data_IF_786479158315
#
_entry.id   IF_786479158315
#
_cell.length_a   1.000
_cell.length_b   1.000
_cell.length_c   1.000
_cell.angle_alpha   90.00
_cell.angle_beta   90.00
_cell.angle_gamma   90.00
#
_symmetry.space_group_name_H-M   'P 1'
#
loop_
_entity.id
_entity.type
_entity.pdbx_description
1 polymer ?
#
# COMPACT_ATOMS: atom_id res chain seq x y z
N UNK A 1 -12.13 -39.42 -12.49
CA UNK A 1 -11.00 -39.76 -11.16
C UNK A 1 -9.64 -39.92 -11.58
N UNK A 2 -9.24 -40.46 -12.24
CA UNK A 2 -7.75 -40.03 -12.58
C UNK A 2 -6.63 -39.69 -11.94
N UNK A 3 -7.25 -38.21 -12.71
CA UNK A 3 -6.03 -36.78 -12.44
C UNK A 3 -6.25 -36.54 -10.91
N UNK A 4 -7.61 -36.63 -10.32
CA UNK A 4 -7.18 -36.39 -8.23
C UNK A 4 -6.40 -37.10 -7.94
N UNK A 5 -5.96 -38.44 -8.24
CA UNK A 5 -5.63 -39.78 -7.85
C UNK A 5 -3.73 -39.38 -7.88
N UNK A 6 -3.58 -38.65 -9.16
CA UNK A 6 -2.24 -38.26 -9.20
C UNK A 6 -1.83 -36.57 -8.56
N UNK A 7 -2.33 -35.91 -8.22
CA UNK A 7 -2.63 -35.22 -7.57
C UNK A 7 -2.22 -35.40 -5.95
N UNK A 8 -2.69 -36.20 -5.52
CA UNK A 8 -2.71 -36.38 -4.36
C UNK A 8 -1.76 -37.12 -4.10
N UNK A 9 -1.31 -38.25 -4.21
CA UNK A 9 0.22 -38.86 -4.54
C UNK A 9 1.42 -38.22 -4.32
N UNK A 10 1.19 -36.63 -5.41
CA UNK A 10 2.38 -35.91 -5.62
C UNK A 10 2.12 -34.86 -4.11
N UNK A 11 1.49 -34.62 -3.66
CA UNK A 11 1.26 -33.77 -2.43
C UNK A 11 1.67 -34.93 -1.18
N UNK A 12 1.43 -36.10 -1.22
CA UNK A 12 1.41 -36.65 -0.21
C UNK A 12 3.20 -36.82 -0.61
N UNK A 13 3.84 -37.31 -0.98
CA UNK A 13 5.30 -37.49 -1.39
C UNK A 13 5.77 -36.18 -0.65
N UNK A 14 5.86 -35.01 -1.32
CA UNK A 14 5.50 -33.67 -0.53
C UNK A 14 6.04 -33.77 0.41
N UNK A 15 4.64 -33.81 1.32
CA UNK A 15 4.72 -34.25 2.49
C UNK A 15 5.56 -35.00 3.26
N UNK A 16 5.41 -35.99 2.88
CA UNK A 16 6.28 -37.51 3.54
C UNK A 16 7.90 -36.69 3.27
N UNK A 17 7.99 -36.65 2.30
CA UNK A 17 9.57 -35.63 1.82
C UNK A 17 9.81 -34.94 3.17
N UNK A 18 8.98 -34.32 3.39
CA UNK A 18 9.34 -33.02 4.60
C UNK A 18 9.45 -33.64 6.00
N UNK A 19 8.19 -34.45 6.29
CA UNK A 19 8.29 -35.45 7.47
C UNK A 19 9.30 -36.19 7.83
N UNK A 20 10.30 -36.52 6.81
CA UNK A 20 11.80 -37.32 6.90
C UNK A 20 12.79 -36.67 6.81
N UNK A 21 12.66 -35.59 6.68
CA UNK A 21 13.72 -33.88 6.66
C UNK A 21 13.95 -33.80 8.12
N UNK A 22 12.52 -33.70 8.73
CA UNK A 22 12.30 -33.20 10.04
C UNK A 22 12.58 -34.87 11.07
N UNK A 23 12.60 -35.65 10.93
CA UNK A 23 12.80 -37.42 11.32
C UNK A 23 14.37 -37.41 11.49
N UNK A 24 15.06 -36.90 10.05
CA UNK A 24 16.21 -37.12 10.37
C UNK A 24 16.94 -35.97 10.92
N UNK A 25 16.15 -34.85 11.25
CA UNK A 25 17.07 -33.69 11.82
C UNK A 25 17.04 -34.05 13.91
N UNK A 26 15.86 -34.54 13.82
CA UNK A 26 15.20 -35.28 15.06
C UNK A 26 16.21 -36.37 15.73
N UNK A 27 16.62 -37.22 14.91
CA UNK A 27 17.55 -38.31 14.84
C UNK A 27 18.82 -37.83 15.04
N UNK A 28 19.61 -36.85 14.04
CA UNK A 28 20.86 -36.16 14.40
C UNK A 28 21.37 -35.66 15.93
N UNK A 29 19.89 -34.57 16.28
CA UNK A 29 20.20 -34.52 17.38
C UNK A 29 19.85 -35.31 18.50
N UNK A 30 19.17 -36.13 18.62
CA UNK A 30 19.38 -37.07 19.54
C UNK A 30 20.62 -37.99 19.70
N UNK A 31 21.15 -38.88 18.85
CA UNK A 31 22.43 -39.07 18.27
C UNK A 31 23.68 -38.04 18.96
N UNK A 32 23.41 -36.94 18.04
CA UNK A 32 24.86 -36.28 18.56
C UNK A 32 24.95 -35.66 20.26
N UNK A 33 23.68 -36.30 20.62
CA UNK A 33 23.34 -35.61 22.14
C UNK A 33 24.15 -36.88 23.09
N UNK A 34 23.74 -38.11 22.43
CA UNK A 34 24.20 -39.80 23.07
C UNK A 34 25.52 -40.04 22.84
N UNK A 35 26.30 -39.55 22.10
CA UNK A 35 27.21 -40.35 21.31
C UNK A 35 28.48 -39.31 21.40
N UNK A 36 28.58 -38.10 21.58
CA UNK A 36 29.74 -36.99 21.84
C UNK A 36 30.66 -37.13 20.68
N UNK A 37 30.09 -37.69 19.53
CA UNK A 37 30.85 -37.62 18.32
C UNK A 37 30.44 -36.34 17.19
N UNK A 38 29.77 -35.64 17.57
CA UNK A 38 29.26 -34.32 17.28
C UNK A 38 30.51 -33.27 16.61
N UNK A 39 31.66 -33.93 15.85
CA UNK A 39 33.23 -33.26 14.97
C UNK A 39 33.28 -33.98 14.25
N UNK A 40 32.94 -35.61 13.93
CA UNK A 40 33.59 -35.72 12.77
C UNK A 40 32.61 -36.27 11.59
N UNK A 41 31.39 -35.73 11.58
CA UNK A 41 30.48 -35.75 10.51
C UNK A 41 29.95 -34.51 9.89
N UNK A 42 30.30 -34.10 8.74
CA UNK A 42 29.88 -32.85 8.28
C UNK A 42 28.47 -32.59 8.51
N UNK A 43 28.10 -30.78 8.57
CA UNK A 43 26.79 -30.80 9.20
C UNK A 43 25.54 -30.79 7.86
N UNK A 44 24.27 -31.15 7.83
CA UNK A 44 23.76 -31.63 7.53
C UNK A 44 23.32 -30.32 6.00
N UNK A 45 23.74 -29.58 5.45
CA UNK A 45 23.84 -28.33 5.18
C UNK A 45 23.72 -28.71 3.40
N UNK A 46 24.57 -29.46 3.48
CA UNK A 46 24.82 -29.82 1.86
C UNK A 46 23.88 -30.47 1.12
N UNK A 47 23.16 -31.62 1.96
CA UNK A 47 21.66 -32.80 1.43
C UNK A 47 20.71 -31.68 1.69
N UNK A 48 20.33 -30.87 3.03
CA UNK A 48 19.29 -30.06 3.09
C UNK A 48 19.24 -29.16 1.88
N UNK A 49 20.36 -28.27 1.33
CA UNK A 49 20.08 -27.36 0.52
C UNK A 49 19.27 -28.07 -0.93
N UNK A 50 19.90 -29.36 -1.54
CA UNK A 50 19.54 -30.01 -2.48
C UNK A 50 18.12 -30.56 -2.33
N UNK A 51 17.71 -31.03 -1.24
CA UNK A 51 15.87 -31.23 -1.35
C UNK A 51 15.46 -30.17 -0.55
N UNK A 52 15.93 -29.08 -0.19
CA UNK A 52 15.01 -27.48 -0.19
C UNK A 52 14.81 -27.69 -1.63
N UNK A 53 15.68 -26.69 -2.38
CA UNK A 53 15.29 -26.31 -3.93
C UNK A 53 14.87 -27.67 -4.65
N UNK A 54 14.89 -28.92 -4.73
CA UNK A 54 13.80 -29.61 -4.81
C UNK A 54 12.58 -29.40 -4.52
N UNK A 55 12.75 -29.51 -2.76
CA UNK A 55 10.86 -29.07 -2.43
C UNK A 55 10.46 -27.85 -3.02
N UNK A 56 10.97 -26.69 -2.91
CA UNK A 56 10.60 -25.27 -3.52
C UNK A 56 10.24 -25.62 -4.97
N UNK A 57 10.83 -25.77 -5.67
CA UNK A 57 10.74 -26.43 -7.11
C UNK A 57 9.54 -26.71 -7.54
N UNK A 58 9.39 -27.50 -6.69
CA UNK A 58 7.95 -28.51 -6.98
C UNK A 58 6.92 -27.96 -6.28
N UNK A 59 7.17 -26.83 -5.07
CA UNK A 59 5.70 -26.28 -4.74
C UNK A 59 4.92 -25.66 -5.49
N UNK A 60 6.36 -24.53 -6.20
CA UNK A 60 6.22 -23.30 -7.26
C UNK A 60 5.81 -24.08 -8.61
N UNK A 61 6.00 -25.28 -9.39
CA UNK A 61 5.48 -26.15 -10.02
C UNK A 61 3.70 -26.28 -10.14
N UNK A 62 4.25 -26.74 -8.75
CA UNK A 62 2.08 -27.26 -8.17
C UNK A 62 1.70 -25.86 -8.31
N UNK A 63 2.35 -24.85 -7.38
CA UNK A 63 1.24 -23.93 -7.44
C UNK A 63 0.73 -22.98 -9.16
N UNK A 64 2.13 -22.84 -9.45
CA UNK A 64 1.64 -22.39 -10.73
C UNK A 64 0.99 -23.08 -11.87
N UNK A 65 0.88 -24.49 -11.63
CA UNK A 65 -0.05 -25.58 -12.06
C UNK A 65 -1.55 -25.44 -11.76
N UNK A 66 -1.93 -24.96 -10.60
CA UNK A 66 -3.49 -24.99 -10.07
C UNK A 66 -3.62 -23.74 -10.40
N UNK A 67 -3.09 -22.49 -10.38
CA UNK A 67 -3.25 -21.11 -10.58
C UNK A 67 -2.98 -21.09 -11.89
N UNK A 68 -2.70 -21.81 -12.95
CA UNK A 68 -2.95 -21.76 -14.60
C UNK A 68 -4.14 -22.17 -14.85
N UNK A 69 -4.78 -23.30 -13.95
CA UNK A 69 -5.89 -23.96 -14.17
C UNK A 69 -7.15 -23.14 -13.67
N UNK A 70 -6.48 -22.26 -12.86
CA UNK A 70 -7.92 -21.43 -12.12
C UNK A 70 -7.81 -20.51 -12.77
N UNK A 71 -6.86 -19.77 -13.67
CA UNK A 71 -7.27 -18.36 -14.68
C UNK A 71 -7.85 -19.36 -15.66
N UNK A 72 -7.63 -20.42 -16.41
CA UNK A 72 -8.25 -21.05 -17.37
C UNK A 72 -9.77 -21.36 -17.36
N UNK A 73 -10.10 -21.63 -16.09
CA UNK A 73 -10.97 -21.58 -15.57
C UNK A 73 -12.11 -20.16 -15.65
N UNK A 74 -11.48 -19.12 -14.90
CA UNK A 74 -11.73 -17.57 -14.69
C UNK A 74 -11.99 -17.34 -16.37
N UNK A 75 -10.71 -17.58 -16.85
CA UNK A 75 -11.22 -16.56 -18.51
C UNK A 75 -12.02 -17.64 -19.62
N UNK A 76 -12.18 -18.97 -19.05
CA UNK A 76 -13.72 -19.79 -19.72
C UNK A 76 -15.44 -18.99 -19.35
N UNK A 77 -15.01 -18.76 -17.64
CA UNK A 77 -16.41 -18.26 -17.44
C UNK A 77 -16.06 -17.23 -17.40
N UNK A 78 -16.05 -16.04 -18.04
CA UNK A 78 -15.77 -14.72 -18.25
C UNK A 78 -16.11 -14.87 -19.71
N UNK A 79 -15.48 -16.17 -20.61
CA UNK A 79 -15.97 -15.96 -22.00
C UNK A 79 -17.42 -16.47 -22.27
N UNK A 80 -17.64 -17.33 -21.62
CA UNK A 80 -19.44 -17.91 -21.40
C UNK A 80 -20.26 -16.57 -20.88
N UNK A 81 -20.07 -15.59 -19.98
CA UNK A 81 -20.69 -14.46 -19.82
C UNK A 81 -20.82 -13.48 -20.43
N UNK A 82 -19.84 -13.45 -21.64
CA UNK A 82 -19.50 -12.55 -22.56
C UNK A 82 -20.36 -12.74 -23.93
N UNK A 83 -20.93 -14.11 -23.97
CA UNK A 83 -21.97 -14.52 -24.76
C UNK A 83 -23.41 -13.56 -24.62
N UNK A 84 -23.82 -12.93 -25.51
CA UNK A 84 -25.02 -11.85 -25.20
C UNK A 84 -26.43 -13.14 -25.23
N UNK A 85 -26.08 -13.57 -23.77
CA UNK A 85 -27.74 -13.73 -23.11
C UNK A 85 -28.24 -12.80 -23.47
N UNK A 86 -29.34 -12.20 -23.97
CA UNK A 86 -30.58 -11.42 -23.61
C UNK A 86 -31.18 -11.50 -22.26
N UNK A 87 -31.16 -10.45 -21.53
CA UNK A 87 -32.03 -10.64 -20.58
C UNK A 87 -31.92 -11.22 -19.36
N UNK A 88 -30.73 -11.04 -18.26
CA UNK A 88 -30.35 -11.23 -17.26
C UNK A 88 -30.40 -9.74 -16.11
N UNK A 89 -31.04 -9.91 -14.77
CA UNK A 89 -31.44 -9.03 -14.14
C UNK A 89 -30.32 -8.38 -13.47
N UNK A 90 -30.56 -7.76 -12.30
CA UNK A 90 -29.28 -6.57 -11.84
C UNK A 90 -28.61 -7.62 -10.76
N UNK A 91 -28.38 -8.40 -10.91
CA UNK A 91 -27.07 -9.55 -10.06
C UNK A 91 -25.74 -9.19 -9.93
N UNK A 92 -25.43 -8.51 -8.81
CA UNK A 92 -24.51 -8.13 -8.16
C UNK A 92 -23.75 -9.52 -8.68
N UNK A 93 -22.29 -9.18 -9.59
CA UNK A 93 -21.57 -10.06 -9.39
C UNK A 93 -20.09 -10.36 -8.65
N UNK A 94 -20.44 -11.19 -7.57
CA UNK A 94 -19.66 -10.88 -6.30
C UNK A 94 -18.52 -11.77 -7.06
N UNK A 95 -16.88 -11.16 -6.71
CA UNK A 95 -15.93 -12.16 -6.62
C UNK A 95 -16.02 -13.42 -5.61
N UNK A 96 -15.61 -14.77 -5.93
CA UNK A 96 -15.67 -15.49 -4.70
C UNK A 96 -13.91 -14.80 -3.92
N UNK A 97 -13.74 -13.88 -2.78
CA UNK A 97 -12.48 -14.12 -1.92
C UNK A 97 -13.07 -14.52 -1.35
N UNK A 98 -12.16 -15.69 -1.42
CA UNK A 98 -11.92 -16.62 -0.23
C UNK A 98 -10.22 -16.47 0.77
N UNK A 99 -11.29 -16.37 1.91
CA UNK A 99 -10.05 -15.53 3.18
C UNK A 99 -9.39 -17.21 3.26
N UNK A 100 -8.60 -17.58 3.33
CA UNK A 100 -7.66 -18.25 4.54
C UNK A 100 -7.27 -17.31 5.83
N UNK A 101 -7.39 -18.01 6.65
CA UNK A 101 -7.09 -17.48 8.32
C UNK A 101 -5.56 -17.33 8.28
N UNK A 102 -5.17 -16.20 9.07
CA UNK A 102 -4.23 -15.71 8.98
C UNK A 102 -3.04 -16.80 9.66
N UNK A 103 -2.34 -17.63 8.66
CA UNK A 103 -1.60 -18.66 9.26
C UNK A 103 0.00 -17.84 9.62
N UNK A 104 0.31 -17.90 10.47
CA UNK A 104 1.86 -17.26 10.89
C UNK A 104 2.98 -17.81 10.13
N UNK A 105 3.30 -17.64 9.11
CA UNK A 105 4.08 -17.75 8.16
C UNK A 105 5.99 -17.04 8.83
N UNK A 106 6.52 -18.24 9.63
CA UNK A 106 7.62 -17.86 10.20
C UNK A 106 8.74 -18.08 8.87
N UNK A 107 8.91 -16.82 8.43
CA UNK A 107 9.65 -16.37 7.31
C UNK A 107 10.88 -15.15 7.09
N UNK A 108 10.99 -15.12 8.86
CA UNK A 108 11.56 -14.12 9.01
C UNK A 108 13.19 -14.10 9.11
N UNK A 109 13.76 -15.50 9.51
CA UNK A 109 14.97 -16.12 9.53
C UNK A 109 15.69 -16.18 8.77
N UNK A 110 15.28 -16.35 7.16
CA UNK A 110 15.97 -16.85 5.83
C UNK A 110 15.82 -15.99 4.52
N UNK A 111 14.72 -15.15 4.99
CA UNK A 111 14.89 -14.10 3.56
C UNK A 111 15.90 -13.35 3.98
N UNK A 112 16.19 -12.75 5.17
CA UNK A 112 16.96 -11.91 5.59
C UNK A 112 18.80 -11.93 4.79
N UNK A 113 19.39 -13.24 4.51
CA UNK A 113 20.37 -13.47 3.87
C UNK A 113 20.20 -14.02 1.72
N UNK A 114 19.21 -13.18 1.97
CA UNK A 114 19.11 -13.16 0.37
C UNK A 114 19.13 -11.88 -0.23
N UNK A 115 18.84 -10.87 0.74
CA UNK A 115 18.90 -9.78 0.28
C UNK A 115 19.34 -8.64 1.79
N UNK A 116 20.83 -8.67 1.74
CA UNK A 116 21.12 -7.63 2.63
C UNK A 116 21.01 -6.12 2.00
N UNK A 117 20.44 -5.34 2.81
CA UNK A 117 20.71 -4.15 2.35
C UNK A 117 21.72 -3.49 1.62
N UNK A 118 22.76 -3.61 1.56
CA UNK A 118 24.16 -2.86 1.25
C UNK A 118 23.69 -3.09 -0.48
N UNK A 119 23.20 -4.13 -1.25
CA UNK A 119 23.65 -4.05 -2.55
C UNK A 119 22.15 -2.43 -3.36
N UNK A 120 21.16 -2.11 -2.40
CA UNK A 120 20.43 -1.36 -2.34
C UNK A 120 20.32 0.06 -2.32
N UNK A 121 22.02 0.69 -1.61
CA UNK A 121 22.41 1.97 -1.01
C UNK A 121 23.59 1.91 -0.78
N UNK A 122 24.49 1.42 -2.30
CA UNK A 122 25.99 1.91 -2.08
C UNK A 122 26.57 3.13 -2.37
N UNK A 123 25.87 3.79 -2.85
CA UNK A 123 26.79 5.10 -3.69
C UNK A 123 26.67 6.67 -2.54
N UNK A 124 25.98 6.69 -1.50
CA UNK A 124 26.01 8.33 -0.65
C UNK A 124 27.40 7.77 0.63
N UNK A 125 27.59 8.97 1.14
CA UNK A 125 28.32 9.27 2.45
C UNK A 125 27.25 9.04 3.81
N UNK A 126 26.45 8.77 3.13
CA UNK A 126 25.21 9.13 4.04
C UNK A 126 24.25 7.48 3.57
N UNK A 127 23.85 6.72 4.18
CA UNK A 127 22.85 5.56 3.79
C UNK A 127 21.37 6.58 3.69
N UNK A 128 21.39 7.56 3.29
CA UNK A 128 19.85 8.27 3.35
C UNK A 128 18.56 7.26 2.43
N UNK A 129 18.20 7.33 2.88
CA UNK A 129 16.66 6.72 1.68
C UNK A 129 15.53 8.06 1.65
N UNK A 130 15.21 8.54 0.03
CA UNK A 130 14.44 9.61 0.32
C UNK A 130 12.76 9.08 -0.28
N UNK A 131 11.48 9.72 0.23
CA UNK A 131 10.62 9.10 0.08
C UNK A 131 9.53 10.24 -0.10
N UNK A 132 9.20 10.10 -1.29
CA UNK A 132 8.40 11.83 -1.68
C UNK A 132 6.86 11.00 -1.26
N UNK A 133 6.35 11.52 -0.45
CA UNK A 133 4.47 11.60 0.04
C UNK A 133 3.80 12.93 -0.25
N UNK A 134 2.86 12.35 -1.46
CA UNK A 134 1.78 13.48 -1.95
C UNK A 134 0.53 13.37 -2.07
N UNK A 135 0.25 14.51 -1.91
CA UNK A 135 -1.51 14.14 -2.23
C UNK A 135 -2.21 14.21 -3.02
N UNK A 136 -2.85 13.92 -3.87
CA UNK A 136 -3.02 14.20 -5.25
C UNK A 136 -4.94 14.75 -5.51
N UNK A 137 -4.77 16.08 -6.02
CA UNK A 137 -6.57 16.45 -6.21
C UNK A 137 -7.37 16.12 -7.58
N UNK A 138 -6.99 14.71 -7.72
CA UNK A 138 -7.40 13.96 -8.23
C UNK A 138 -9.59 13.82 -8.07
N UNK A 139 -9.84 14.49 -8.86
CA UNK A 139 -11.56 14.36 -8.66
C UNK A 139 -11.63 12.67 -9.45
N UNK A 140 -12.78 12.19 -8.90
CA UNK A 140 -13.22 10.66 -9.64
C UNK A 140 -13.23 10.28 -11.07
N UNK A 141 -12.07 9.66 -11.54
CA UNK A 141 -12.29 9.91 -12.96
C UNK A 141 -11.18 10.58 -14.13
N UNK A 142 -10.51 11.51 -13.29
CA UNK A 142 -10.01 12.43 -14.02
C UNK A 142 -7.99 11.95 -14.15
N UNK A 143 -7.86 12.10 -14.79
CA UNK A 143 -6.03 11.58 -15.41
C UNK A 143 -5.12 12.87 -15.02
N UNK A 144 -5.37 14.07 -15.02
CA UNK A 144 -4.65 14.85 -14.73
C UNK A 144 -4.82 15.58 -13.08
N UNK A 145 -3.69 15.38 -11.96
CA UNK A 145 -3.80 15.86 -10.76
C UNK A 145 -2.97 16.85 -10.33
N UNK A 146 -3.29 17.64 -9.74
CA UNK A 146 -2.52 19.12 -8.76
C UNK A 146 -1.95 18.34 -7.90
N UNK A 147 -0.59 18.07 -7.35
CA UNK A 147 -0.30 17.69 -5.89
C UNK A 147 -0.22 19.19 -4.60
N UNK A 148 -1.24 18.53 -4.08
CA UNK A 148 -1.25 19.45 -2.70
C UNK A 148 -1.15 19.89 -1.84
N UNK A 149 -0.81 18.61 -1.51
CA UNK A 149 0.27 18.01 0.05
C UNK A 149 1.59 17.31 -0.70
N UNK A 150 2.49 17.40 0.09
CA UNK A 150 4.07 17.15 -0.75
C UNK A 150 4.67 17.19 0.63
N UNK A 151 5.44 15.87 1.09
CA UNK A 151 6.50 15.99 1.77
C UNK A 151 7.42 14.52 1.65
N UNK A 152 8.42 15.26 1.91
CA UNK A 152 9.58 14.43 1.83
C UNK A 152 10.11 13.52 3.18
N UNK A 153 9.85 12.29 2.79
CA UNK A 153 10.49 11.54 4.34
C UNK A 153 11.83 10.77 4.02
N UNK A 154 12.66 11.45 4.98
CA UNK A 154 13.97 11.46 4.41
C UNK A 154 14.46 10.47 5.26
N UNK A 155 14.71 9.10 5.72
CA UNK A 155 15.46 8.48 6.73
C UNK A 155 17.01 7.91 6.40
N UNK A 156 17.48 8.57 7.55
CA UNK A 156 18.88 8.04 7.82
C UNK A 156 18.86 6.18 8.23
N UNK A 157 19.31 5.29 7.36
CA UNK A 157 19.51 3.99 7.93
C UNK A 157 20.23 3.68 8.96
N UNK A 158 21.23 4.95 8.87
CA UNK A 158 22.63 5.08 9.58
C UNK A 158 21.93 4.93 11.17
N UNK A 159 21.67 5.73 11.24
CA UNK A 159 21.20 7.03 12.68
C UNK A 159 19.58 6.39 13.00
N UNK A 160 19.07 5.81 11.98
CA UNK A 160 17.88 5.87 12.37
C UNK A 160 16.89 7.00 12.41
N UNK A 161 17.19 8.37 11.87
CA UNK A 161 16.85 9.55 11.96
C UNK A 161 15.53 9.59 10.61
N UNK A 162 14.52 10.12 11.24
CA UNK A 162 13.60 9.85 10.16
C UNK A 162 13.40 11.52 10.05
N UNK A 163 13.08 12.18 9.20
CA UNK A 163 12.85 13.69 8.98
C UNK A 163 11.46 14.06 7.94
N UNK A 164 10.43 14.39 8.13
CA UNK A 164 9.88 14.95 7.32
C UNK A 164 9.97 16.42 7.27
N UNK A 165 9.85 16.60 5.91
CA UNK A 165 9.86 18.03 5.12
C UNK A 165 8.89 18.17 4.23
N UNK A 166 8.34 19.57 5.06
CA UNK A 166 6.67 19.68 4.16
C UNK A 166 7.20 20.96 2.97
N UNK A 167 6.74 20.49 1.79
CA UNK A 167 6.35 21.52 0.91
C UNK A 167 5.32 21.94 0.73
N UNK A 168 5.16 23.27 0.58
CA UNK A 168 4.14 24.38 0.66
C UNK A 168 4.08 24.09 -0.60
N UNK A 169 2.76 24.16 -1.41
CA UNK A 169 2.04 23.82 -2.53
C UNK A 169 2.60 25.66 -3.20
N UNK A 170 2.24 26.13 -2.94
CA UNK A 170 2.68 27.47 -3.52
C UNK A 170 3.98 27.82 -3.59
N UNK A 171 5.42 26.99 -3.04
CA UNK A 171 6.58 27.22 -3.40
C UNK A 171 6.74 27.34 -5.09
N UNK A 172 7.52 28.10 -5.72
CA UNK A 172 8.23 28.49 -7.16
C UNK A 172 8.89 27.23 -7.58
N UNK A 173 7.83 27.19 -8.90
CA UNK A 173 8.72 26.08 -9.51
C UNK A 173 8.10 26.00 -11.15
N UNK A 174 9.03 26.19 -11.66
CA UNK A 174 8.78 25.98 -13.18
C UNK A 174 8.08 25.04 -13.89
N UNK A 175 6.47 25.39 -13.47
CA UNK A 175 5.59 24.08 -14.77
C UNK A 175 5.48 24.72 -15.76
N UNK A 176 5.80 25.46 -16.70
CA UNK A 176 6.04 25.67 -18.04
C UNK A 176 4.86 26.77 -18.17
N UNK A 177 4.16 27.51 -17.54
CA UNK A 177 3.08 28.39 -18.07
C UNK A 177 3.69 29.72 -18.27
N UNK A 178 3.01 30.66 -18.95
CA UNK A 178 3.51 32.06 -19.51
C UNK A 178 3.29 32.65 -17.96
N UNK A 179 1.97 32.35 -17.66
CA UNK A 179 1.67 32.98 -16.06
C UNK A 179 2.91 32.96 -15.31
N UNK A 180 3.88 33.49 -14.43
CA UNK A 180 4.43 33.13 -13.14
C UNK A 180 3.77 32.35 -12.14
N UNK A 181 2.57 33.19 -11.87
CA UNK A 181 1.79 32.76 -10.48
C UNK A 181 1.11 31.51 -10.88
N UNK A 182 1.02 30.49 -12.12
CA UNK A 182 0.75 29.22 -12.16
C UNK A 182 2.10 28.29 -12.11
N UNK A 183 3.36 29.42 -11.90
CA UNK A 183 5.06 28.19 -11.84
C UNK A 183 4.71 28.07 -10.63
N UNK A 184 4.13 27.64 -9.85
CA UNK A 184 3.89 26.63 -8.81
C UNK A 184 4.26 24.95 -8.77
N UNK A 185 5.03 24.78 -7.37
CA UNK A 185 5.17 23.24 -7.39
C UNK A 185 4.03 22.15 -7.22
N UNK A 186 2.76 22.51 -6.87
CA UNK A 186 1.46 21.81 -7.11
C UNK A 186 1.45 21.67 -8.94
N UNK A 187 1.52 22.57 -9.21
CA UNK A 187 1.01 22.09 -10.96
C UNK A 187 2.09 21.44 -11.68
N UNK A 188 3.06 21.36 -11.04
CA UNK A 188 4.47 20.40 -12.45
C UNK A 188 3.87 18.98 -12.53
N UNK A 189 3.50 18.03 -11.56
CA UNK A 189 3.01 16.86 -11.18
C UNK A 189 1.91 16.96 -12.82
N UNK A 190 0.97 18.09 -12.50
CA UNK A 190 -0.34 17.71 -13.52
C UNK A 190 0.01 18.11 -15.50
N UNK A 191 1.12 19.45 -15.24
CA UNK A 191 1.92 20.12 -16.57
C UNK A 191 3.07 19.29 -17.20
N UNK A 192 4.30 18.96 -16.31
CA UNK A 192 5.33 18.29 -16.56
C UNK A 192 5.41 16.86 -16.22
N UNK A 193 4.98 16.06 -15.56
CA UNK A 193 4.75 14.56 -15.05
C UNK A 193 5.64 14.14 -14.18
N UNK A 194 5.59 13.16 -13.69
CA UNK A 194 6.35 13.01 -11.90
C UNK A 194 7.60 13.01 -12.00
N UNK A 195 8.77 12.42 -13.11
CA UNK A 195 9.91 12.94 -12.98
C UNK A 195 10.12 14.23 -12.71
N UNK A 196 9.82 15.13 -13.47
CA UNK A 196 10.25 16.47 -13.71
C UNK A 196 9.83 17.23 -12.05
N UNK A 197 8.11 16.44 -11.73
CA UNK A 197 7.79 17.18 -10.35
C UNK A 197 8.90 16.49 -9.03
N UNK A 198 9.53 14.96 -9.20
CA UNK A 198 10.30 14.56 -8.33
C UNK A 198 11.95 15.18 -8.11
N UNK A 199 12.19 15.94 -9.41
CA UNK A 199 13.56 16.76 -9.52
C UNK A 199 13.18 18.04 -8.88
N UNK A 200 12.04 18.48 -9.10
CA UNK A 200 11.45 19.99 -8.44
C UNK A 200 11.53 19.68 -7.12
N UNK A 201 10.56 18.88 -6.23
CA UNK A 201 10.79 18.54 -4.75
C UNK A 201 12.66 18.32 -4.56
N UNK A 202 13.37 17.32 -5.59
CA UNK A 202 14.66 16.89 -4.57
C UNK A 202 15.67 18.61 -4.82
N UNK A 203 15.71 19.26 -5.46
CA UNK A 203 15.94 20.78 -5.24
C UNK A 203 15.60 21.92 -4.74
N UNK A 204 14.03 21.55 -4.02
CA UNK A 204 13.57 21.99 -3.01
C UNK A 204 14.51 21.94 -1.99
N UNK A 205 14.44 20.85 -1.64
CA UNK A 205 14.71 20.10 -0.17
C UNK A 205 15.60 19.56 -0.15
N UNK A 206 16.66 19.87 -0.90
CA UNK A 206 18.39 19.95 -0.40
C UNK A 206 18.68 18.67 0.06
N UNK A 207 18.05 17.20 -0.16
CA UNK A 207 18.50 15.98 0.56
C UNK A 207 18.95 14.56 -0.04
N UNK A 208 19.37 15.32 -1.57
CA UNK A 208 19.86 13.73 -2.35
C UNK A 208 18.72 13.59 -3.57
N UNK A 209 18.86 12.45 -4.13
CA UNK A 209 17.80 12.18 -4.86
C UNK A 209 16.72 11.77 -3.92
N UNK A 210 15.63 11.05 -5.21
CA UNK A 210 14.30 11.12 -4.63
C UNK A 210 13.99 9.76 -5.67
N UNK A 211 14.39 8.43 -4.52
CA UNK A 211 14.15 7.53 -5.61
C UNK A 211 13.07 6.67 -5.61
N UNK A 212 11.80 6.93 -4.35
CA UNK A 212 10.71 6.69 -4.05
C UNK A 212 9.62 7.40 -4.29
N UNK A 213 8.54 7.27 -4.22
CA UNK A 213 7.23 8.17 -3.76
C UNK A 213 6.17 7.19 -3.45
N UNK A 214 4.96 7.83 -2.83
CA UNK A 214 4.19 7.14 -2.45
C UNK A 214 2.62 8.87 -3.01
N UNK A 215 2.15 8.00 -3.68
CA UNK A 215 1.08 8.96 -4.28
C UNK A 215 -0.45 8.94 -3.53
N UNK A 216 -1.35 9.71 -2.91
CA UNK A 216 -2.11 9.81 -2.17
C UNK A 216 -3.61 10.07 -3.02
N UNK A 217 -4.68 9.56 -3.55
CA UNK A 217 -6.07 10.52 -3.44
C UNK A 217 -6.59 10.47 -2.75
N UNK A 218 -8.11 11.13 -2.41
CA UNK A 218 -8.91 11.33 -1.71
C UNK A 218 -9.19 10.21 -1.23
N UNK A 219 -9.46 9.06 -1.81
CA UNK A 219 -10.30 7.78 -1.28
C UNK A 219 -9.48 7.04 -0.53
N UNK A 220 -8.21 7.45 -0.75
CA UNK A 220 -7.06 6.30 -0.05
C UNK A 220 -6.91 7.30 0.92
N UNK A 221 -7.05 8.49 1.14
CA UNK A 221 -6.75 9.40 2.44
C UNK A 221 -7.71 8.67 3.18
N UNK A 222 -9.35 9.04 2.84
CA UNK A 222 -10.27 8.59 3.61
C UNK A 222 -10.23 7.16 3.97
N UNK A 223 -9.36 6.19 3.47
CA UNK A 223 -9.49 4.78 3.78
C UNK A 223 -8.31 4.35 4.89
N UNK A 224 -7.17 4.64 4.48
CA UNK A 224 -6.46 5.27 5.58
C UNK A 224 -6.85 5.46 7.18
N UNK A 225 -7.07 6.95 7.29
CA UNK A 225 -7.78 7.59 8.23
C UNK A 225 -8.73 6.85 8.99
N UNK A 226 -9.65 5.81 7.78
CA UNK A 226 -10.78 4.90 8.98
C UNK A 226 -9.88 3.66 9.28
N UNK A 227 -8.91 3.22 8.32
CA UNK A 227 -7.80 2.12 9.06
C UNK A 227 -7.08 2.54 10.33
N UNK A 228 -6.99 3.48 10.29
CA UNK A 228 -6.16 4.47 11.61
C UNK A 228 -7.39 4.84 12.78
N UNK A 229 -8.27 4.42 12.56
CA UNK A 229 -9.36 4.42 13.84
C UNK A 229 -10.13 5.95 14.06
N UNK A 230 -10.36 6.25 12.97
CA UNK A 230 -10.92 7.40 13.09
C UNK A 230 -12.28 7.45 12.85
N UNK A 231 -13.78 7.75 13.84
CA UNK A 231 -14.90 7.80 13.73
C UNK A 231 -15.39 8.49 12.47
N UNK A 232 -14.96 9.81 11.94
CA UNK A 232 -15.57 10.40 11.00
C UNK A 232 -14.14 10.55 9.96
N UNK A 233 -13.73 9.84 8.83
CA UNK A 233 -12.55 9.87 7.94
C UNK A 233 -12.62 10.94 7.34
N UNK A 234 -14.18 11.18 7.00
CA UNK A 234 -14.15 12.65 6.04
C UNK A 234 -13.90 13.84 6.38
N UNK A 235 -14.50 14.07 7.85
CA UNK A 235 -14.22 15.16 8.46
C UNK A 235 -12.69 15.33 8.93
N UNK A 236 -12.17 14.34 9.23
CA UNK A 236 -10.66 14.78 9.38
C UNK A 236 -9.60 14.82 8.19
N UNK A 237 -10.19 14.27 7.11
CA UNK A 237 -9.34 14.75 6.27
C UNK A 237 -9.73 16.07 5.58
N UNK A 238 -11.01 16.32 5.89
CA UNK A 238 -11.70 18.13 5.80
C UNK A 238 -10.46 18.83 6.89
N UNK A 239 -10.67 18.51 8.04
CA UNK A 239 -9.65 19.32 8.66
C UNK A 239 -8.09 19.63 8.43
N UNK A 240 -7.41 18.32 7.82
CA UNK A 240 -6.12 18.28 7.06
C UNK A 240 -6.03 19.36 5.94
N UNK A 241 -7.19 19.14 5.40
CA UNK A 241 -6.92 20.40 4.00
C UNK A 241 -7.17 21.44 3.99
N UNK A 242 -7.97 21.98 5.70
CA UNK A 242 -8.44 23.21 5.91
C UNK A 242 -7.02 24.20 5.60
N UNK A 243 -7.16 25.43 5.17
CA UNK A 243 -6.27 26.78 5.09
C UNK A 243 -6.85 27.66 5.49
N UNK A 244 -8.06 28.26 5.79
CA UNK A 244 -9.07 29.32 6.35
C UNK A 244 -8.79 29.25 7.56
N UNK A 245 -8.62 30.20 8.51
CA UNK A 245 -8.23 30.55 9.79
C UNK A 245 -6.99 30.42 10.21
N UNK A 246 -5.92 29.86 9.76
CA UNK A 246 -4.30 30.02 9.88
C UNK A 246 -3.87 31.16 9.86
N UNK A 247 -3.06 31.77 10.72
CA UNK A 247 -2.70 32.97 10.41
C UNK A 247 -1.64 32.78 8.94
N UNK A 248 -0.78 31.84 8.39
CA UNK A 248 0.08 31.86 7.77
C UNK A 248 -0.91 30.94 6.23
N UNK A 249 -2.40 30.91 6.48
CA UNK A 249 -2.69 30.05 5.66
C UNK A 249 -2.25 28.63 5.00
N UNK A 250 -1.88 28.60 3.86
CA UNK A 250 -1.35 27.26 2.87
C UNK A 250 -0.16 26.52 3.79
N UNK A 251 0.98 27.43 4.24
CA UNK A 251 1.81 26.93 4.85
C UNK A 251 1.89 26.43 6.57
N UNK A 252 0.59 27.55 7.10
CA UNK A 252 0.03 25.95 8.25
C UNK A 252 -0.35 24.95 7.83
N UNK A 253 -1.35 25.13 7.17
CA UNK A 253 -1.85 23.56 6.57
C UNK A 253 -0.75 22.72 5.80
N UNK A 254 0.42 22.82 5.18
CA UNK A 254 1.34 22.17 5.09
C UNK A 254 2.19 21.75 6.02
N UNK A 255 1.94 22.22 7.14
CA UNK A 255 3.07 22.06 8.12
C UNK A 255 1.91 21.49 9.35
N UNK A 256 0.57 21.21 9.45
CA UNK A 256 0.05 20.18 10.03
C UNK A 256 -0.39 19.23 9.65
N UNK A 257 -0.30 19.00 8.02
CA UNK A 257 -0.21 18.03 7.52
C UNK A 257 1.33 16.94 7.87
N UNK A 258 2.46 17.47 7.87
CA UNK A 258 3.95 16.93 7.98
C UNK A 258 3.97 16.63 9.48
N UNK A 259 3.17 17.13 10.50
CA UNK A 259 3.05 16.98 11.92
C UNK A 259 2.47 15.72 11.88
N UNK A 260 1.15 15.84 11.47
CA UNK A 260 0.58 14.20 11.30
C UNK A 260 1.17 13.42 10.50
N UNK A 261 1.79 13.51 10.06
CA UNK A 261 2.84 12.44 9.43
C UNK A 261 3.36 11.94 10.36
N UNK A 262 4.31 12.95 11.19
CA UNK A 262 5.27 12.91 11.96
C UNK A 262 4.50 11.88 13.53
N UNK A 263 3.13 12.40 13.91
CA UNK A 263 2.34 11.69 14.67
C UNK A 263 2.40 10.12 14.28
N UNK A 264 2.02 9.47 12.92
CA UNK A 264 1.80 8.25 12.67
C UNK A 264 3.19 7.56 12.65
N UNK A 265 4.47 8.21 12.42
CA UNK A 265 5.28 7.46 12.62
C UNK A 265 5.51 7.07 14.30
N UNK A 266 5.47 7.98 15.05
CA UNK A 266 5.66 7.76 16.54
C UNK A 266 4.67 6.55 16.73
N UNK A 267 3.28 6.75 16.55
CA UNK A 267 2.16 6.09 16.61
C UNK A 267 2.18 4.61 16.70
N UNK A 268 2.29 4.55 15.09
CA UNK A 268 2.30 2.97 14.60
C UNK A 268 3.49 2.78 13.96
N UNK A 269 4.83 2.85 13.93
CA UNK A 269 5.94 2.21 13.96
C UNK A 269 5.91 0.94 14.54
N UNK A 270 5.73 0.32 15.92
CA UNK A 270 5.72 -0.40 16.65
C UNK A 270 4.60 -1.55 16.13
N UNK A 271 3.71 -1.03 15.16
CA UNK A 271 2.67 -2.17 14.66
C UNK A 271 3.37 -2.67 13.20
N UNK A 272 4.76 -2.42 12.81
CA UNK A 272 5.22 -2.27 11.53
C UNK A 272 6.02 -3.63 11.39
N UNK A 273 6.22 -4.04 12.66
CA UNK A 273 6.83 -5.60 13.24
C UNK A 273 6.35 -6.51 13.36
N UNK A 274 7.27 -7.97 12.96
CA UNK A 274 6.11 -9.14 13.05
C UNK A 274 5.12 -9.31 11.86
N UNK A 275 4.11 -10.39 12.33
CA UNK A 275 3.31 -10.89 11.14
C UNK A 275 2.19 -10.08 10.92
N UNK A 276 1.83 -8.51 12.11
CA UNK A 276 0.98 -7.52 12.13
C UNK A 276 1.69 -6.32 10.74
N UNK A 277 3.28 -6.46 11.19
CA UNK A 277 3.73 -5.53 9.99
C UNK A 277 3.50 -6.05 8.80
N UNK A 278 3.85 -7.38 8.24
CA UNK A 278 3.92 -8.05 6.87
C UNK A 278 2.20 -7.85 6.19
N UNK A 279 0.96 -8.08 6.94
CA UNK A 279 -0.13 -7.17 6.57
C UNK A 279 -0.62 -5.62 6.34
N UNK A 280 0.18 -4.88 7.12
CA UNK A 280 0.02 -3.55 7.11
C UNK A 280 0.80 -2.94 5.72
N UNK A 281 2.19 -3.43 5.60
CA UNK A 281 2.63 -3.05 4.62
C UNK A 281 2.31 -3.37 3.45
N UNK A 282 1.89 -4.46 2.93
CA UNK A 282 1.55 -5.43 1.82
C UNK A 282 -0.43 -4.65 1.72
N UNK A 283 -1.48 -4.70 2.51
CA UNK A 283 -2.32 -3.91 2.65
C UNK A 283 -2.69 -2.04 2.27
N UNK A 284 -1.11 -2.06 2.70
CA UNK A 284 -0.93 -0.20 2.77
C UNK A 284 -0.23 0.07 1.39
N UNK A 285 0.15 -0.86 0.60
CA UNK A 285 1.15 -0.71 -0.73
C UNK A 285 -0.57 -0.76 -1.46
N UNK A 286 -0.90 -1.85 -1.46
CA UNK A 286 -2.10 -2.09 -1.76
C UNK A 286 -3.35 -0.27 -2.12
N UNK A 287 -3.13 -0.20 -1.17
CA UNK A 287 -4.45 1.15 -1.35
C UNK A 287 -3.47 2.34 -1.84
N UNK A 288 -1.83 2.52 -1.92
CA UNK A 288 -1.37 3.76 -2.74
C UNK A 288 -1.03 3.25 -3.97
N UNK A 289 -0.78 4.44 -4.87
CA UNK A 289 -0.05 4.57 -5.55
C UNK A 289 1.81 4.46 -5.51
N UNK A 290 2.52 3.83 -5.43
CA UNK A 290 3.87 3.60 -5.61
C UNK A 290 4.94 2.93 -6.49
N UNK A 291 6.08 3.63 -5.84
CA UNK A 291 7.02 1.98 -6.56
C UNK A 291 7.63 1.44 -5.69
N UNK A 292 7.31 1.48 -4.35
CA UNK A 292 7.96 0.95 -3.33
C UNK A 292 7.48 -0.50 -3.03
N UNK A 293 8.05 -1.77 -3.23
CA UNK A 293 8.09 -2.98 -2.76
C UNK A 293 8.08 -3.10 -1.38
N UNK A 294 7.50 -4.41 -1.12
CA UNK A 294 7.29 -5.08 -0.17
C UNK A 294 8.61 -5.44 0.70
N UNK A 295 9.40 -5.84 0.00
CA UNK A 295 10.70 -6.04 0.16
C UNK A 295 11.42 -4.79 0.50
N UNK A 296 11.39 -3.92 0.14
CA UNK A 296 12.20 -2.54 0.46
C UNK A 296 11.36 -1.81 1.27
N UNK A 297 10.12 -2.01 1.66
CA UNK A 297 9.42 -1.69 2.89
C UNK A 297 9.87 -1.87 4.09
N UNK A 298 9.62 -3.57 4.21
CA UNK A 298 10.36 -4.38 5.30
C UNK A 298 11.74 -4.49 5.23
N UNK A 299 12.91 -3.73 4.46
CA UNK A 299 14.00 -3.14 4.68
C UNK A 299 14.31 -2.12 5.22
N UNK A 300 13.52 -0.87 5.25
CA UNK A 300 13.54 -0.31 5.81
C UNK A 300 13.01 -0.11 7.33
N UNK A 301 11.95 -1.00 7.63
CA UNK A 301 11.53 -1.36 8.92
C UNK A 301 12.62 -1.56 10.23
N UNK A 302 13.14 -2.56 9.43
CA UNK A 302 14.34 -3.71 9.83
C UNK A 302 15.53 -2.72 10.49
N UNK A 303 15.73 -1.56 9.28
CA UNK A 303 16.89 -1.42 9.77
C UNK A 303 16.73 0.18 10.61
N UNK A 304 15.22 0.94 10.71
CA UNK A 304 15.04 1.37 11.47
C UNK A 304 15.25 0.39 13.35
N UNK A 305 14.22 -0.43 13.15
CA UNK A 305 14.70 -1.61 14.63
C UNK A 305 16.21 -1.43 14.94
N UNK A 306 16.69 -2.17 14.06
CA UNK A 306 18.42 -2.09 14.36
C UNK A 306 19.14 -1.02 15.06
N UNK A 307 18.29 0.46 14.58
CA UNK A 307 19.25 1.33 15.00
C UNK A 307 18.99 2.23 16.14
N UNK A 308 17.52 1.30 16.83
CA UNK A 308 16.74 1.71 18.30
C UNK A 308 16.04 3.09 18.12
N UNK A 309 15.33 2.73 16.71
CA UNK A 309 14.29 4.15 16.33
C UNK A 309 13.43 4.14 17.67
N UNK A 310 13.42 5.35 18.08
CA UNK A 310 12.92 5.67 19.30
C UNK A 310 11.69 6.95 18.36
N UNK A 311 11.02 6.20 18.90
CA UNK A 311 8.91 6.92 18.35
C UNK A 311 9.48 7.95 18.60
N UNK A 312 9.82 8.37 19.87
CA UNK A 312 10.09 10.24 20.42
C UNK A 312 10.74 10.98 19.77
N UNK A 313 12.25 10.42 19.75
CA UNK A 313 13.14 11.43 19.19
C UNK A 313 13.58 11.16 17.63
N UNK A 314 13.27 10.28 17.40
CA UNK A 314 13.89 9.46 15.96
C UNK A 314 13.16 10.06 14.79
N UNK A 315 11.85 11.05 15.29
CA UNK A 315 10.72 11.76 13.81
C UNK A 315 11.40 13.38 14.21
N UNK A 316 11.52 14.02 13.45
CA UNK A 316 11.84 15.45 13.22
C UNK A 316 10.62 16.10 11.77
N UNK A 317 10.11 16.76 11.86
CA UNK A 317 9.65 18.11 11.25
C UNK A 317 10.32 18.85 10.85
N UNK A 318 10.52 19.36 9.14
CA UNK A 318 11.28 20.59 8.52
C UNK A 318 10.12 21.14 7.83
N UNK A 319 9.92 22.52 8.21
CA UNK A 319 9.29 23.27 6.77
C UNK A 319 10.42 23.94 5.37
N UNK A 320 9.98 23.59 4.36
CA UNK A 320 10.31 24.25 3.47
C UNK A 320 9.69 25.71 3.01
N UNK A 321 10.96 26.97 2.58
CA UNK A 321 10.50 28.19 1.68
C UNK A 321 10.94 28.80 2.78
N UNK A 322 10.44 30.44 3.10
CA UNK A 322 10.35 31.79 3.25
C UNK A 322 10.03 31.89 5.11
N UNK A 323 9.13 30.60 5.01
CA UNK A 323 8.61 30.64 6.65
C UNK A 323 9.12 29.60 7.46
N UNK A 324 10.15 28.67 6.93
CA UNK A 324 11.17 27.78 8.44
C UNK A 324 11.32 28.19 9.02
N UNK A 325 11.78 29.20 9.39
CA UNK A 325 12.06 30.46 10.41
C UNK A 325 11.17 30.27 11.74
N UNK A 326 9.96 30.66 11.32
CA UNK A 326 8.91 30.87 12.30
C UNK A 326 8.31 29.22 12.86
N UNK A 327 8.93 28.28 11.89
CA UNK A 327 8.05 26.79 12.33
C UNK A 327 9.57 26.12 12.94
N UNK A 328 10.39 26.06 13.24
CA UNK A 328 11.82 25.69 14.08
C UNK A 328 11.58 25.55 15.90
N UNK A 329 10.67 26.94 15.93
CA UNK A 329 10.36 26.84 17.61
C UNK A 329 9.25 26.38 18.05
N UNK A 330 8.50 25.45 16.90
CA UNK A 330 6.50 25.78 17.63
C UNK A 330 7.03 24.29 18.01
N UNK A 331 7.07 24.40 19.27
CA UNK A 331 6.76 22.55 19.82
C UNK A 331 6.33 21.95 19.04
N UNK A 332 6.83 20.85 19.19
CA UNK A 332 6.72 19.19 18.60
C UNK A 332 5.77 18.91 19.59
N UNK A 333 4.62 19.13 19.76
CA UNK A 333 3.52 18.96 21.19
C UNK A 333 2.65 19.08 20.23
N UNK A 334 2.34 17.86 19.21
CA UNK A 334 0.93 17.52 19.14
C UNK A 334 0.23 16.96 20.61
N UNK A 335 0.01 17.99 21.43
CA UNK A 335 -1.25 17.21 22.60
C UNK A 335 -2.28 16.24 21.34
N UNK A 336 -1.72 15.46 21.86
CA UNK A 336 -2.95 13.74 21.54
C UNK A 336 -4.75 14.25 21.78
N UNK A 337 -4.87 15.16 23.18
CA UNK A 337 -5.94 15.03 23.21
C UNK A 337 -6.54 16.90 22.76
N UNK A 338 -5.48 17.57 22.15
CA UNK A 338 -6.16 18.51 21.28
C UNK A 338 -6.40 18.31 19.89
N UNK A 339 -5.83 17.00 19.26
CA UNK A 339 -6.54 16.89 18.02
C UNK A 339 -7.90 16.61 17.86
N UNK A 340 -8.17 15.66 18.91
CA UNK A 340 -10.15 15.48 18.74
C UNK A 340 -10.57 16.85 19.04
N UNK A 341 -9.91 18.03 20.46
CA UNK A 341 -10.76 18.80 20.39
C UNK A 341 -10.80 20.19 19.22
N UNK A 342 -10.02 20.25 18.51
CA UNK A 342 -9.63 21.13 17.44
C UNK A 342 -10.01 21.10 16.20
N UNK A 343 -10.75 19.51 16.01
CA UNK A 343 -11.81 19.47 14.83
C UNK A 343 -13.02 19.57 15.44
N UNK A 344 -13.27 19.04 16.69
CA UNK A 344 -14.50 18.82 17.41
C UNK A 344 -15.04 20.59 17.16
N UNK A 345 -13.98 21.36 17.70
CA UNK A 345 -14.43 23.04 17.56
C UNK A 345 -14.54 23.74 16.52
N UNK A 346 -14.23 23.38 15.02
CA UNK A 346 -14.31 23.92 14.04
C UNK A 346 -16.35 23.30 13.29
N UNK A 347 -17.01 23.97 13.88
CA UNK A 347 -18.52 24.20 13.59
C UNK A 347 -18.44 23.98 11.92
N UNK A 348 -18.09 23.15 10.89
CA UNK A 348 -17.99 22.80 9.57
C UNK A 348 -19.82 22.63 9.34
N UNK A 349 -19.96 23.66 8.04
CA UNK A 349 -21.51 23.14 7.60
C UNK A 349 -21.66 22.09 7.06
N UNK A 350 -22.24 20.90 7.25
CA UNK A 350 -22.52 20.29 6.21
C UNK A 350 -22.62 20.02 5.21
N UNK A 351 -21.59 19.40 4.55
CA UNK A 351 -21.38 19.26 2.56
C UNK A 351 -22.50 18.65 2.15
N UNK A 352 -23.73 18.85 2.37
CA UNK A 352 -25.06 18.32 2.29
C UNK A 352 -25.82 19.13 1.12
N UNK A 353 -24.46 19.71 0.56
CA UNK A 353 -25.21 20.70 -1.28
C UNK A 353 -25.04 19.06 -2.03
N UNK A 354 -26.49 18.78 -2.57
CA UNK A 354 -26.50 18.38 -3.34
C UNK A 354 -26.12 17.39 -4.01
N UNK A 355 -24.75 16.78 -4.32
CA UNK A 355 -24.33 16.12 -5.43
C UNK A 355 -24.66 14.55 -4.89
N UNK A 356 -25.44 14.05 -6.31
CA UNK A 356 -25.33 12.55 -6.54
C UNK A 356 -24.30 12.24 -5.74
N UNK A 357 -24.67 10.86 -4.29
CA UNK A 357 -24.08 10.07 -3.40
C UNK A 357 -23.02 9.34 -4.33
N UNK A 358 -21.56 9.11 -4.02
CA UNK A 358 -20.35 8.94 -5.09
C UNK A 358 -21.41 7.75 -5.37
N UNK A 359 -21.67 6.66 -4.04
CA UNK A 359 -22.15 5.39 -4.95
C UNK A 359 -22.83 5.44 -6.08
N UNK A 360 -24.08 6.47 -6.27
CA UNK A 360 -24.84 6.65 -7.24
C UNK A 360 -24.24 7.22 -9.04
N UNK A 361 -22.82 7.94 -8.54
CA UNK A 361 -22.19 7.67 -9.67
C UNK A 361 -21.66 6.68 -9.78
N UNK A 362 -20.90 5.73 -9.15
CA UNK A 362 -19.98 4.48 -9.83
C UNK A 362 -21.29 3.60 -9.82
N UNK A 363 -22.49 3.67 -9.30
CA UNK A 363 -23.86 2.78 -10.27
C UNK A 363 -24.35 3.18 -11.71
N UNK A 364 -23.86 4.30 -11.75
CA UNK A 364 -24.39 4.87 -13.24
C UNK A 364 -22.88 4.46 -13.87
N UNK A 365 -22.08 4.65 -13.60
CA UNK A 365 -20.79 4.49 -14.37
C UNK A 365 -21.02 2.98 -15.04
N UNK A 366 -20.90 2.21 -13.90
CA UNK A 366 -21.49 1.09 -14.10
C UNK A 366 -22.25 0.08 -14.90
N UNK A 367 -23.78 0.91 -15.13
CA UNK A 367 -24.24 0.86 -15.91
C UNK A 367 -24.38 1.51 -17.54
N UNK A 368 -23.43 2.20 -17.43
CA UNK A 368 -23.21 2.66 -19.00
C UNK A 368 -21.75 1.15 -19.16
N UNK A 369 -20.85 0.55 -18.50
CA UNK A 369 -19.94 0.02 -18.74
C UNK A 369 -20.24 -1.17 -19.65
N UNK A 370 -21.59 -1.61 -18.94
CA UNK A 370 -22.21 -3.18 -19.61
C UNK A 370 -22.73 -2.90 -21.01
N UNK A 371 -23.14 -1.29 -21.09
CA UNK A 371 -23.20 -1.41 -22.29
C UNK A 371 -22.47 -1.40 -23.64
N UNK A 372 -21.01 -1.32 -23.46
CA UNK A 372 -20.41 -1.12 -23.90
C UNK A 372 -19.56 -2.74 -24.46
N UNK A 373 -19.54 -2.71 -25.68
CA UNK A 373 -19.02 -4.22 -26.76
C UNK A 373 -17.76 -4.70 -26.52
N UNK A 374 -16.59 -3.05 -26.85
CA UNK A 374 -15.49 -3.20 -26.36
C UNK A 374 -14.70 -3.08 -25.13
N UNK A 375 -13.92 -4.54 -24.68
CA UNK A 375 -13.17 -4.20 -23.49
C UNK A 375 -11.98 -2.99 -23.08
N UNK A 376 -11.49 -2.40 -24.49
CA UNK A 376 -10.94 -1.15 -24.36
C UNK A 376 -11.81 -0.01 -23.44
N UNK A 377 -13.46 0.21 -24.03
CA UNK A 377 -14.28 1.22 -23.43
C UNK A 377 -14.39 1.09 -22.61
N UNK A 378 -14.28 -0.15 -21.93
CA UNK A 378 -14.53 -0.45 -20.33
C UNK A 378 -13.15 -0.12 -19.86
N UNK A 379 -12.44 -0.50 -20.16
CA UNK A 379 -11.12 -0.53 -19.14
C UNK A 379 -10.38 1.01 -19.12
N UNK A 380 -10.86 1.87 -20.12
CA UNK A 380 -10.33 3.20 -20.25
C UNK A 380 -11.48 3.56 -19.01
N UNK A 381 -12.70 3.29 -18.80
CA UNK A 381 -13.36 3.89 -18.07
C UNK A 381 -13.53 3.80 -16.64
N UNK A 382 -13.07 2.41 -16.38
CA UNK A 382 -13.20 1.76 -15.10
C UNK A 382 -11.83 1.88 -14.63
N UNK A 383 -10.39 1.60 -15.26
CA UNK A 383 -9.34 1.62 -14.49
C UNK A 383 -9.03 2.30 -13.39
N UNK A 384 -8.84 3.86 -13.87
CA UNK A 384 -8.54 5.04 -13.21
C UNK A 384 -9.81 5.25 -12.12
N UNK A 385 -11.07 4.51 -11.90
CA UNK A 385 -11.86 4.90 -10.71
C UNK A 385 -11.05 3.61 -9.93
N UNK A 386 -11.04 2.52 -10.56
CA UNK A 386 -10.47 1.05 -9.55
C UNK A 386 -9.24 1.59 -8.95
N UNK A 387 -8.49 2.17 -9.86
CA UNK A 387 -7.18 2.72 -9.03
C UNK A 387 -7.62 3.58 -7.90
N UNK A 388 -8.35 4.66 -7.79
CA UNK A 388 -8.51 5.60 -7.09
C UNK A 388 -9.65 5.43 -5.95
N UNK A 389 -9.66 3.85 -5.54
CA UNK A 389 -10.27 3.07 -4.56
C UNK A 389 -11.73 3.75 -4.87
N UNK A 390 -11.99 4.42 -5.56
CA UNK A 390 -13.39 5.06 -5.24
C UNK A 390 -14.77 4.73 -4.08
N UNK A 391 -14.69 3.32 -3.96
CA UNK A 391 -15.18 2.65 -2.95
C UNK A 391 -15.39 3.39 -1.69
N UNK A 392 -14.45 3.91 -0.93
CA UNK A 392 -13.98 4.21 0.05
C UNK A 392 -14.28 5.29 0.27
N UNK A 393 -15.18 6.12 -0.79
CA UNK A 393 -15.64 7.33 -0.39
C UNK A 393 -17.22 6.88 0.18
N UNK A 394 -17.56 5.64 -0.22
CA UNK A 394 -18.97 5.10 0.40
C UNK A 394 -18.88 5.27 1.88
N UNK A 395 -20.13 5.40 2.71
CA UNK A 395 -19.60 5.21 4.13
C UNK A 395 -20.41 4.27 4.79
N UNK A 396 -21.19 3.24 3.87
CA UNK A 396 -22.39 2.30 3.86
C UNK A 396 -20.89 1.34 3.72
N UNK A 397 -20.38 -0.08 4.75
CA UNK A 397 -19.48 -0.32 4.03
C UNK A 397 -20.26 -1.82 3.26
N UNK A 398 -21.68 -2.40 3.67
CA UNK A 398 -22.08 -3.36 2.53
C UNK A 398 -21.97 -2.80 1.19
N UNK A 399 -22.68 -1.57 0.95
CA UNK A 399 -22.69 -1.12 -0.07
C UNK A 399 -21.32 -0.93 -0.96
N UNK A 400 -20.37 0.01 -0.18
CA UNK A 400 -18.98 0.03 -0.31
C UNK A 400 -18.14 -1.63 -1.21
N UNK A 401 -18.43 -2.09 -0.47
CA UNK A 401 -18.01 -3.87 -0.66
C UNK A 401 -18.60 -4.12 -1.78
N UNK A 402 -20.27 -4.05 -2.34
CA UNK A 402 -20.69 -4.35 -3.51
C UNK A 402 -20.28 -3.63 -4.61
N UNK A 403 -20.25 -2.37 -4.45
CA UNK A 403 -19.55 -1.82 -5.17
C UNK A 403 -18.11 -1.35 -5.87
N UNK A 404 -17.42 -1.94 -4.59
CA UNK A 404 -16.00 -2.36 -5.11
C UNK A 404 -15.51 -3.81 -5.59
N UNK A 405 -16.30 -4.93 -5.78
CA UNK A 405 -16.62 -6.24 -6.27
C UNK A 405 -17.17 -5.64 -7.67
N UNK A 406 -18.10 -5.11 -7.75
CA UNK A 406 -18.56 -4.90 -9.17
C UNK A 406 -17.74 -4.19 -9.76
N UNK A 407 -17.03 -3.41 -10.18
CA UNK A 407 -16.07 -2.63 -10.40
C UNK A 407 -14.98 -3.36 -10.88
N UNK A 408 -14.10 -4.08 -9.53
CA UNK A 408 -13.75 -5.37 -10.12
C UNK A 408 -13.87 -6.52 -11.07
N UNK A 409 -14.84 -6.99 -10.86
CA UNK A 409 -15.35 -8.07 -11.71
C UNK A 409 -15.71 -7.78 -12.89
N UNK A 410 -16.03 -6.19 -13.29
CA UNK A 410 -16.21 -5.95 -14.47
C UNK A 410 -14.95 -5.55 -15.24
N UNK A 411 -14.08 -4.51 -14.33
CA UNK A 411 -12.83 -4.36 -15.03
C UNK A 411 -12.03 -5.72 -15.39
N UNK A 412 -11.60 -6.95 -14.18
CA UNK A 412 -11.06 -7.94 -14.73
C UNK A 412 -11.30 -8.69 -15.59
N UNK A 413 -12.73 -8.94 -15.96
CA UNK A 413 -13.31 -9.12 -16.87
C UNK A 413 -12.86 -8.43 -18.58
N UNK A 414 -13.25 -7.21 -18.59
CA UNK A 414 -12.71 -6.87 -19.69
C UNK A 414 -11.13 -6.98 -19.89
N UNK A 415 -10.19 -7.09 -18.68
CA UNK A 415 -8.54 -7.72 -19.10
C UNK A 415 -8.88 -8.89 -19.24
N UNK A 416 -9.35 -9.67 -18.89
CA UNK A 416 -9.19 -11.60 -19.26
C UNK A 416 -9.86 -11.85 -20.46
N UNK A 417 -10.96 -10.72 -21.29
CA UNK A 417 -11.25 -11.13 -22.74
C UNK A 417 -10.22 -10.23 -23.54
N UNK A 418 -9.15 -9.25 -23.45
CA UNK A 418 -8.27 -8.87 -23.99
C UNK A 418 -7.02 -9.70 -23.79
N UNK A 419 -6.96 -10.69 -23.19
CA UNK A 419 -6.06 -11.52 -22.50
C UNK A 419 -4.56 -11.17 -22.17
N UNK A 420 -5.19 -9.46 -20.97
CA UNK A 420 -4.09 -9.29 -20.29
C UNK A 420 -4.15 -9.92 -18.97
N UNK A 421 -3.60 -11.17 -18.86
CA UNK A 421 -3.70 -12.11 -17.70
C UNK A 421 -3.04 -11.16 -16.16
N UNK A 422 -1.82 -10.53 -17.11
CA UNK A 422 -0.62 -10.01 -15.49
C UNK A 422 -1.70 -8.90 -15.17
N UNK A 423 -2.14 -7.78 -16.06
CA UNK A 423 -3.06 -6.60 -14.93
C UNK A 423 -4.12 -7.34 -14.12
N UNK A 424 -4.77 -8.62 -14.83
CA UNK A 424 -5.71 -8.89 -14.20
C UNK A 424 -5.52 -9.80 -13.00
N UNK A 425 -4.29 -10.43 -12.78
CA UNK A 425 -3.95 -11.04 -11.44
C UNK A 425 -3.08 -10.01 -10.42
N UNK A 426 -2.22 -8.67 -11.03
CA UNK A 426 -1.70 -7.97 -10.28
C UNK A 426 -3.45 -7.14 -9.60
N UNK A 427 -4.70 -6.58 -10.68
CA UNK A 427 -5.80 -6.87 -9.82
C UNK A 427 -6.02 -7.33 -8.80
N UNK A 428 -6.44 -8.52 -8.69
CA UNK A 428 -7.09 -9.34 -8.40
C UNK A 428 -6.21 -9.74 -6.52
N UNK A 429 -4.73 -9.72 -7.03
CA UNK A 429 -3.82 -9.64 -6.14
C UNK A 429 -4.28 -8.20 -5.12
N UNK A 430 -3.62 -7.16 -5.51
CA UNK A 430 -3.74 -5.95 -5.22
C UNK A 430 -5.30 -5.97 -4.31
N UNK A 431 -6.50 -6.21 -4.89
CA UNK A 431 -7.76 -6.39 -3.98
C UNK A 431 -8.35 -7.09 -2.69
N UNK A 432 -7.51 -8.62 -3.37
CA UNK A 432 -7.20 -9.55 -2.36
C UNK A 432 -6.34 -8.94 -0.60
N UNK A 433 -5.20 -8.01 -1.27
CA UNK A 433 -4.46 -7.64 0.10
C UNK A 433 -5.29 -6.33 1.14
N UNK A 434 -5.79 -5.62 0.29
CA UNK A 434 -7.19 -4.14 0.85
C UNK A 434 -7.90 -4.82 1.39
N UNK A 435 -8.67 -6.28 0.79
CA UNK A 435 -9.93 -6.92 1.90
C UNK A 435 -9.25 -7.49 3.08
N UNK A 436 -7.95 -8.25 2.76
CA UNK A 436 -7.22 -8.49 4.46
C UNK A 436 -7.24 -7.77 5.14
N UNK A 437 -6.49 -6.51 4.84
CA UNK A 437 -6.68 -5.24 5.74
C UNK A 437 -7.75 -4.88 6.30
N UNK A 438 -8.74 -4.57 6.10
CA UNK A 438 -9.84 -3.65 6.08
C UNK A 438 -10.48 -4.94 7.02
N UNK A 439 -10.82 -6.40 6.75
CA UNK A 439 -11.48 -7.16 7.34
C UNK A 439 -10.77 -7.57 8.64
N UNK A 440 -8.90 -7.47 8.93
CA UNK A 440 -8.42 -7.60 10.12
C UNK A 440 -8.32 -6.29 10.79
N UNK A 441 -9.06 -5.02 10.51
CA UNK A 441 -8.52 -3.61 11.22
C UNK A 441 -8.79 -3.88 12.66
N UNK A 442 -9.62 -4.07 13.07
CA UNK A 442 -9.51 -4.19 14.66
C UNK A 442 -9.11 -5.36 15.28
N UNK A 443 -8.40 -6.36 14.44
CA UNK A 443 -7.45 -7.13 15.67
C UNK A 443 -5.75 -6.61 14.82
N UNK A 444 -5.83 -6.01 14.02
CA UNK A 444 -4.52 -4.83 13.83
C UNK A 444 -4.22 -3.91 14.56
N UNK A 445 -5.39 -3.69 14.84
CA UNK A 445 -5.08 -1.83 15.67
C UNK A 445 -5.67 -2.44 17.49
N UNK A 446 -6.40 -3.27 17.69
CA UNK A 446 -6.70 -3.42 19.22
C UNK A 446 -5.84 -3.39 20.20
N UNK A 447 -4.61 -4.43 20.00
CA UNK A 447 -3.26 -3.66 21.16
C UNK A 447 -2.98 -2.38 21.79
N UNK A 448 -3.51 -1.52 21.09
CA UNK A 448 -3.61 0.01 22.10
C UNK A 448 -4.07 0.11 22.81
N UNK A 449 -5.06 -0.02 23.35
CA UNK A 449 -5.62 0.10 23.89
C UNK A 449 -5.74 -0.56 25.71
N UNK A 450 -4.28 -0.93 25.94
CA UNK A 450 -4.06 -1.05 27.31
C UNK A 450 -2.90 0.08 27.92
#
# INVERSE_FOLDING_TARGET
>A
MLKHRRHRRLLLRSMGGLLLVFLGFATWDGLSALTGVGNYLPPPGLVADGWWRWSVRNLDTSYRSMFRRQIERDVRAAKQAAHPAAGVDDVPIALPMHVEPIRAFTVAGRLLDRYPPDSAFSDSEHHRLNVLVYGVDSRLGHERARADAIHLVSIDLDTGLVEVVSVPRGLYSNAGYKDKNSNIIANVLASRGRERFLRSVEKICDKGPISYYIEIGFSQAIGILELLGYKNPALELQALRTRRGFQYGDVNRSYNQGEFICLLFRKYFPLLTGVKGEVLIRGGLALVESNLTVELCRGIVYALEKTGFSSVDGVRHEMRGRFRKRFVNLPSGVDTTADEKAVSNLRYKSLHGRRPAVAARIWRLLARCRRYRKPESVIRRLERVVEQHAWLQVPVADERWRLRDSLVAMLGRAYLVRGDTVKYQALKSRMHEEYVLFKNRERLFSLQRK
#
